data_IF_380984899703
#
_entry.id   IF_380984899703
#
_cell.length_a   1.000
_cell.length_b   1.000
_cell.length_c   1.000
_cell.angle_alpha   90.00
_cell.angle_beta   90.00
_cell.angle_gamma   90.00
#
_symmetry.space_group_name_H-M   'P 1'
#
loop_
_entity.id
_entity.type
_entity.pdbx_description
1 polymer ?
#
# COMPACT_ATOMS: atom_id res chain seq x y z
N UNK A 1 -7.32 26.77 -24.19
CA UNK A 1 -7.17 25.20 -23.57
C UNK A 1 -5.85 25.21 -24.11
N UNK A 2 -4.84 25.06 -23.56
CA UNK A 2 -3.06 24.79 -24.01
C UNK A 2 -3.80 23.05 -23.64
N UNK A 3 -3.79 22.30 -24.82
CA UNK A 3 -3.30 20.65 -25.05
C UNK A 3 -1.90 20.87 -24.20
N UNK A 4 -1.29 20.12 -23.28
CA UNK A 4 -0.48 19.40 -22.94
C UNK A 4 0.12 18.19 -23.27
N UNK A 5 0.56 18.64 -24.60
CA UNK A 5 0.75 17.65 -25.88
C UNK A 5 2.22 17.05 -25.28
N UNK A 6 2.18 15.96 -24.71
CA UNK A 6 3.47 15.04 -23.99
C UNK A 6 3.99 14.36 -25.21
N UNK A 7 5.12 14.81 -25.43
CA UNK A 7 6.18 14.50 -26.34
C UNK A 7 7.17 13.64 -25.76
N UNK A 8 6.30 12.84 -25.01
CA UNK A 8 7.14 11.42 -24.40
C UNK A 8 6.24 10.21 -24.58
N UNK A 9 7.34 8.80 -24.24
CA UNK A 9 6.26 7.88 -24.53
C UNK A 9 5.35 7.63 -22.99
N UNK A 10 3.75 7.25 -23.36
CA UNK A 10 3.12 7.51 -22.66
C UNK A 10 3.35 6.68 -21.08
N UNK A 11 4.63 5.45 -21.64
CA UNK A 11 5.13 4.57 -20.68
C UNK A 11 5.80 4.49 -19.43
N UNK A 12 7.13 5.77 -19.99
CA UNK A 12 7.81 6.11 -19.58
C UNK A 12 7.59 7.45 -18.88
N UNK A 13 7.06 8.11 -18.96
CA UNK A 13 5.94 9.41 -18.30
C UNK A 13 5.44 8.90 -16.92
N UNK A 14 4.68 7.95 -17.46
CA UNK A 14 3.94 7.08 -16.26
C UNK A 14 4.58 7.00 -15.26
N UNK A 15 5.35 6.29 -15.86
CA UNK A 15 7.01 5.07 -15.27
C UNK A 15 7.13 6.04 -14.18
N UNK A 16 7.66 7.27 -14.40
CA UNK A 16 8.77 8.22 -13.82
C UNK A 16 7.59 9.00 -12.69
N UNK A 17 6.42 9.27 -13.44
CA UNK A 17 5.52 9.94 -11.94
C UNK A 17 5.08 8.90 -10.93
N UNK A 18 4.45 7.47 -11.56
CA UNK A 18 4.47 6.24 -10.63
C UNK A 18 5.79 6.03 -9.17
N UNK A 19 6.65 6.66 -10.06
CA UNK A 19 8.14 6.44 -9.02
C UNK A 19 8.27 7.68 -8.30
N UNK A 20 7.92 8.41 -8.78
CA UNK A 20 7.83 9.77 -7.50
C UNK A 20 6.71 9.50 -6.37
N UNK A 21 5.48 9.56 -7.17
CA UNK A 21 4.84 9.22 -6.17
C UNK A 21 4.91 8.25 -5.19
N UNK A 22 5.51 7.09 -5.83
CA UNK A 22 5.84 6.09 -4.74
C UNK A 22 6.86 6.34 -3.68
N UNK A 23 7.91 7.31 -3.94
CA UNK A 23 9.07 7.96 -3.40
C UNK A 23 8.59 8.37 -2.31
N UNK A 24 7.09 10.01 -2.49
CA UNK A 24 6.61 10.56 -1.56
C UNK A 24 5.84 9.83 -0.25
N UNK A 25 5.55 9.03 -1.25
CA UNK A 25 4.10 8.17 -0.04
C UNK A 25 5.49 7.23 1.18
N UNK A 26 6.13 6.69 0.31
CA UNK A 26 7.06 5.88 1.25
C UNK A 26 8.09 6.92 2.00
N UNK A 27 8.42 8.11 1.86
CA UNK A 27 8.78 9.34 2.75
C UNK A 27 8.02 9.63 3.76
N UNK A 28 6.59 9.97 3.33
CA UNK A 28 5.59 10.14 4.28
C UNK A 28 5.01 9.12 5.38
N UNK A 29 5.45 8.14 5.31
CA UNK A 29 5.30 6.92 6.09
C UNK A 29 6.37 6.84 6.54
N UNK A 30 6.81 6.92 6.61
CA UNK A 30 8.67 6.96 7.55
C UNK A 30 8.45 7.68 8.12
N UNK A 31 7.87 9.40 7.74
CA UNK A 31 7.81 10.60 8.64
C UNK A 31 6.81 10.09 9.84
N UNK A 32 5.53 10.09 9.50
CA UNK A 32 4.12 10.17 9.48
C UNK A 32 3.98 8.70 10.86
N UNK A 33 4.56 7.91 10.40
CA UNK A 33 4.27 6.58 11.32
C UNK A 33 5.82 5.97 12.35
N UNK A 34 5.52 5.51 13.22
CA UNK A 34 6.46 4.82 14.10
C UNK A 34 6.60 3.54 13.74
N UNK A 35 7.77 3.25 13.18
CA UNK A 35 8.27 1.88 12.68
C UNK A 35 8.33 0.90 13.78
N UNK A 36 8.69 1.64 14.25
CA UNK A 36 9.52 0.45 15.76
C UNK A 36 8.38 -0.04 16.45
N UNK A 37 7.51 1.20 16.94
CA UNK A 37 6.54 1.42 17.64
C UNK A 37 5.40 0.16 17.67
N UNK A 38 5.39 0.50 15.87
CA UNK A 38 4.29 -0.48 15.58
C UNK A 38 4.77 -1.95 15.20
N UNK A 39 5.90 -2.37 15.18
CA UNK A 39 6.46 -3.57 15.37
C UNK A 39 6.55 -3.94 16.27
N UNK A 40 6.71 -3.57 17.78
CA UNK A 40 6.54 -3.70 19.17
C UNK A 40 5.53 -4.24 18.99
N UNK A 41 3.95 -3.37 19.02
CA UNK A 41 2.74 -3.50 19.21
C UNK A 41 2.20 -4.98 18.49
N UNK A 42 2.93 -5.10 17.32
CA UNK A 42 2.57 -6.11 16.12
C UNK A 42 3.02 -7.65 16.88
N UNK A 43 4.09 -7.68 17.46
CA UNK A 43 4.66 -8.94 17.75
C UNK A 43 4.09 -9.07 19.29
N UNK A 44 3.65 -8.00 20.42
CA UNK A 44 3.00 -8.19 21.31
C UNK A 44 1.68 -8.73 21.28
N UNK A 45 1.02 -8.45 20.16
CA UNK A 45 -0.45 -8.62 19.80
C UNK A 45 -0.33 -10.41 19.13
N UNK A 46 0.90 -10.26 18.22
CA UNK A 46 1.15 -11.73 17.85
C UNK A 46 0.94 -12.90 19.10
N UNK A 47 2.34 -12.53 19.59
CA UNK A 47 2.46 -13.60 20.68
C UNK A 47 1.55 -13.81 21.64
N UNK A 48 0.39 -13.18 22.33
CA UNK A 48 -0.82 -13.04 22.82
C UNK A 48 -1.50 -13.58 22.04
N UNK A 49 -2.12 -13.95 21.10
CA UNK A 49 -2.82 -14.72 20.08
C UNK A 49 -2.13 -16.14 19.84
N UNK A 50 -0.88 -16.26 19.57
CA UNK A 50 -0.61 -17.27 19.46
C UNK A 50 -0.55 -18.15 20.95
N UNK A 51 -0.36 -17.53 22.40
CA UNK A 51 -0.63 -18.15 23.59
C UNK A 51 -2.28 -18.29 24.04
N UNK A 52 -3.06 -17.24 23.44
CA UNK A 52 -4.58 -17.54 23.68
C UNK A 52 -4.66 -18.58 22.57
N UNK A 53 -4.72 -19.02 21.22
CA UNK A 53 -4.65 -20.45 20.36
C UNK A 53 -4.16 -21.31 20.61
N UNK A 54 -3.27 -21.60 21.73
CA UNK A 54 -2.15 -22.45 22.28
C UNK A 54 -3.15 -23.07 23.40
N UNK A 55 -3.67 -22.25 24.33
CA UNK A 55 -4.54 -22.26 25.65
C UNK A 55 -5.74 -23.14 24.99
N UNK A 56 -6.52 -22.44 23.93
CA UNK A 56 -7.94 -22.62 23.35
C UNK A 56 -7.35 -24.36 22.80
N UNK A 57 -6.37 -24.82 22.28
CA UNK A 57 -6.16 -26.31 21.72
C UNK A 57 -6.05 -27.01 23.12
N UNK A 58 -5.15 -26.78 23.91
CA UNK A 58 -5.21 -27.48 25.23
C UNK A 58 -6.14 -27.63 26.17
N UNK A 59 -7.41 -26.91 26.18
CA UNK A 59 -8.33 -26.62 26.93
C UNK A 59 -7.87 -26.60 28.14
N UNK A 60 -6.90 -25.79 28.11
CA UNK A 60 -6.25 -25.14 29.38
C UNK A 60 -6.80 -23.69 30.50
N UNK A 61 -7.80 -24.30 30.63
CA UNK A 61 -8.59 -23.24 31.15
C UNK A 61 -7.98 -21.93 32.46
N UNK A 62 -7.15 -22.46 32.91
CA UNK A 62 -6.29 -21.78 33.91
C UNK A 62 -5.69 -20.19 32.83
N UNK A 63 -4.47 -21.00 32.18
CA UNK A 63 -4.16 -19.99 31.18
C UNK A 63 -5.31 -19.20 30.31
N UNK A 64 -6.10 -19.60 30.07
CA UNK A 64 -7.28 -18.27 29.60
C UNK A 64 -7.51 -17.56 30.95
N UNK A 65 -7.67 -18.00 31.44
CA UNK A 65 -8.11 -16.95 32.54
C UNK A 65 -6.87 -16.06 33.23
N UNK A 66 -5.60 -16.66 32.87
CA UNK A 66 -4.22 -15.57 33.27
C UNK A 66 -4.16 -15.18 32.03
N UNK A 67 -4.46 -14.65 30.42
CA UNK A 67 -4.60 -14.11 29.62
C UNK A 67 -5.60 -13.22 29.52
N UNK A 68 -7.10 -12.98 30.23
CA UNK A 68 -7.99 -12.34 30.65
C UNK A 68 -7.66 -10.63 31.29
N UNK A 69 -6.56 -9.92 31.92
CA UNK A 69 -5.92 -9.07 32.55
C UNK A 69 -5.26 -8.59 30.98
N UNK A 70 -4.50 -9.38 30.48
CA UNK A 70 -3.81 -9.48 29.11
C UNK A 70 -4.62 -8.65 27.81
N UNK A 71 -6.20 -9.02 27.72
CA UNK A 71 -6.55 -8.82 27.14
C UNK A 71 -7.01 -7.43 26.86
N UNK A 72 -7.48 -6.52 27.98
CA UNK A 72 -7.64 -4.67 28.08
C UNK A 72 -6.34 -4.02 27.10
N UNK A 73 -5.30 -4.64 27.73
CA UNK A 73 -3.68 -3.99 27.36
C UNK A 73 -3.47 -4.61 25.94
N UNK A 74 -4.43 -5.58 25.10
CA UNK A 74 -4.03 -6.20 24.19
C UNK A 74 -4.76 -4.93 22.95
N UNK A 75 -5.83 -5.12 23.17
CA UNK A 75 -7.18 -4.02 22.99
C UNK A 75 -6.61 -2.73 22.83
N UNK A 76 -6.13 -1.98 24.02
CA UNK A 76 -5.37 -0.50 23.61
C UNK A 76 -4.50 -0.65 23.20
N UNK A 77 -3.46 -1.95 22.47
CA UNK A 77 -2.33 -1.30 22.10
C UNK A 77 -2.83 -1.61 20.37
N UNK A 78 -4.17 -2.60 20.16
CA UNK A 78 -4.92 -2.57 18.89
C UNK A 78 -5.42 -1.24 18.58
N UNK A 79 -5.99 -0.05 19.18
CA UNK A 79 -6.51 0.86 19.32
C UNK A 79 -5.47 1.79 18.83
N UNK A 80 -4.06 1.83 19.73
CA UNK A 80 -2.76 2.75 19.21
C UNK A 80 -2.60 2.41 17.72
N UNK A 81 -2.38 0.94 17.84
CA UNK A 81 -2.12 0.32 15.87
C UNK A 81 -3.05 1.34 15.30
N UNK A 82 -4.15 1.52 15.06
CA UNK A 82 -5.60 2.13 14.53
C UNK A 82 -4.79 3.60 14.61
N UNK A 83 -4.67 4.15 15.60
CA UNK A 83 -4.69 5.81 15.46
C UNK A 83 -2.94 6.07 14.54
N UNK A 84 -2.37 5.23 14.85
CA UNK A 84 -0.91 5.13 14.38
C UNK A 84 -1.52 5.26 12.64
N UNK A 85 -2.04 4.55 12.42
CA UNK A 85 -2.46 4.19 11.10
C UNK A 85 -3.33 5.53 10.34
N UNK A 86 -4.18 6.04 10.86
CA UNK A 86 -4.82 7.10 10.42
C UNK A 86 -3.98 8.27 9.93
N UNK A 87 -2.70 8.28 9.92
CA UNK A 87 -1.77 9.46 9.05
C UNK A 87 -1.62 8.48 7.64
N UNK A 88 -1.48 7.41 7.90
CA UNK A 88 -1.82 6.65 6.56
C UNK A 88 -2.11 6.72 5.63
N UNK A 89 -3.71 7.14 5.89
CA UNK A 89 -4.48 7.35 4.82
C UNK A 89 -4.68 8.76 4.27
N UNK A 90 -4.11 9.64 5.59
CA UNK A 90 -3.58 10.90 4.98
C UNK A 90 -2.57 10.76 3.92
N UNK A 91 -1.62 10.12 3.85
CA UNK A 91 -0.71 9.86 2.96
C UNK A 91 -1.11 9.79 1.52
N UNK A 92 -2.34 9.24 1.26
CA UNK A 92 -2.96 8.22 0.42
C UNK A 92 -3.45 9.70 -0.70
N UNK A 93 -3.92 10.69 0.00
CA UNK A 93 -4.49 11.79 -0.29
C UNK A 93 -3.82 12.54 -1.88
N UNK A 94 -1.85 12.94 -1.77
CA UNK A 94 -1.23 13.23 -3.41
C UNK A 94 -1.36 12.08 -3.90
N UNK A 95 -1.50 10.64 -3.66
CA UNK A 95 -1.70 9.87 -4.50
C UNK A 95 -2.88 9.98 -5.19
N UNK A 96 -3.96 10.08 -5.04
CA UNK A 96 -5.29 10.43 -5.39
C UNK A 96 -4.99 11.63 -6.56
N UNK A 97 -4.41 12.64 -5.48
CA UNK A 97 -4.25 13.81 -6.13
C UNK A 97 -3.43 13.57 -7.78
N UNK A 98 -2.47 12.73 -7.91
CA UNK A 98 -1.83 12.28 -8.87
C UNK A 98 -2.46 11.37 -10.39
N UNK A 99 -3.15 10.62 -9.45
CA UNK A 99 -4.25 9.96 -10.25
C UNK A 99 -5.06 10.82 -10.93
N UNK A 100 -5.86 11.48 -10.04
CA UNK A 100 -7.38 12.49 -11.13
C UNK A 100 -6.00 13.65 -12.19
N UNK A 101 -4.83 13.85 -11.84
CA UNK A 101 -4.15 14.50 -12.57
C UNK A 101 -3.84 13.86 -14.12
N UNK A 102 -3.65 12.40 -13.93
CA UNK A 102 -2.89 11.40 -14.91
C UNK A 102 -3.97 11.10 -15.76
N UNK A 103 -5.44 11.13 -15.00
CA UNK A 103 -6.97 11.04 -15.81
C UNK A 103 -7.10 11.41 -17.01
N UNK A 104 -6.97 13.20 -16.85
CA UNK A 104 -6.91 14.46 -17.30
C UNK A 104 -6.19 14.35 -18.59
N UNK A 105 -4.76 14.00 -18.28
CA UNK A 105 -3.87 14.51 -18.84
C UNK A 105 -3.99 13.01 -20.18
N UNK A 106 -4.79 12.05 -19.58
CA UNK A 106 -4.86 10.38 -20.61
C UNK A 106 -5.96 11.05 -21.42
N UNK A 107 -7.03 11.30 -20.81
CA UNK A 107 -7.59 11.70 -21.67
C UNK A 107 -7.27 13.14 -22.74
N UNK A 108 -6.92 13.90 -22.31
CA UNK A 108 -6.64 15.12 -23.43
C UNK A 108 -5.62 14.57 -24.41
N UNK A 109 -4.64 13.41 -24.12
CA UNK A 109 -3.83 12.77 -25.16
C UNK A 109 -4.67 11.72 -26.04
N UNK A 110 -5.62 11.46 -25.48
CA UNK A 110 -6.79 9.99 -26.26
C UNK A 110 -5.71 8.73 -25.83
N UNK A 111 -4.66 8.63 -24.31
CA UNK A 111 -4.54 7.06 -24.29
C UNK A 111 -5.22 5.95 -23.92
N UNK A 112 -5.33 5.52 -25.03
CA UNK A 112 -5.64 3.93 -24.97
C UNK A 112 -5.07 3.36 -24.35
N UNK A 113 -5.53 1.61 -24.30
CA UNK A 113 -5.00 0.56 -24.39
C UNK A 113 -3.60 0.31 -24.87
N UNK A 114 -2.71 0.62 -24.16
CA UNK A 114 -1.23 0.40 -24.89
C UNK A 114 -0.18 -0.21 -24.74
N UNK A 115 -0.59 -1.50 -23.66
CA UNK A 115 0.35 -2.52 -23.24
C UNK A 115 -0.53 -3.97 -23.49
N UNK A 116 0.12 -4.58 -24.48
CA UNK A 116 -0.39 -6.14 -24.55
C UNK A 116 0.43 -6.87 -23.57
N UNK A 117 -0.38 -7.68 -21.82
CA UNK A 117 0.37 -9.08 -21.29
C UNK A 117 0.21 -9.82 -22.14
N UNK A 118 1.05 -10.78 -22.11
CA UNK A 118 0.91 -11.87 -22.71
C UNK A 118 0.13 -12.84 -21.73
N UNK A 119 -0.34 -12.51 -20.92
CA UNK A 119 -1.14 -13.72 -20.02
C UNK A 119 -2.47 -12.64 -19.57
N UNK A 120 -2.71 -11.48 -19.99
CA UNK A 120 -3.44 -10.62 -19.54
C UNK A 120 -5.26 -11.19 -20.05
N UNK A 121 -5.31 -12.41 -20.68
CA UNK A 121 -6.66 -12.56 -20.97
C UNK A 121 -7.05 -13.91 -19.75
N UNK A 122 -5.77 -14.25 -18.79
CA UNK A 122 -6.06 -15.03 -17.58
C UNK A 122 -6.35 -14.26 -16.60
N UNK A 123 -6.17 -13.14 -16.55
CA UNK A 123 -6.65 -12.87 -15.25
C UNK A 123 -7.10 -11.18 -15.58
N UNK A 124 -8.13 -11.20 -15.11
CA UNK A 124 -8.95 -9.83 -15.20
C UNK A 124 -9.18 -8.95 -14.06
N UNK A 125 -7.96 -8.50 -14.41
CA UNK A 125 -7.44 -7.56 -12.60
C UNK A 125 -7.38 -6.21 -13.90
N UNK A 126 -7.58 -4.89 -13.16
CA UNK A 126 -7.61 -3.66 -12.86
C UNK A 126 -8.44 -3.03 -14.20
N UNK A 127 -9.40 -3.61 -15.29
CA UNK A 127 -9.86 -3.01 -15.83
C UNK A 127 -9.41 -3.45 -17.28
N UNK A 128 -8.74 -4.53 -17.52
CA UNK A 128 -8.20 -5.45 -18.57
C UNK A 128 -8.98 -5.74 -19.71
N UNK A 129 -9.07 -5.00 -20.69
CA UNK A 129 -9.97 -5.63 -21.76
C UNK A 129 -9.33 -6.26 -22.84
N UNK A 130 -9.30 -7.64 -23.48
CA UNK A 130 -8.61 -8.91 -24.38
C UNK A 130 -7.11 -8.75 -23.72
N UNK A 131 -6.80 -8.70 -22.46
CA UNK A 131 -5.30 -8.76 -22.05
C UNK A 131 -4.43 -7.28 -22.69
N UNK A 132 -5.26 -6.32 -22.96
CA UNK A 132 -4.42 -4.53 -23.01
C UNK A 132 -4.33 -4.11 -21.44
N UNK A 133 -3.63 -3.11 -21.25
CA UNK A 133 -3.62 -3.01 -20.20
C UNK A 133 -3.37 -1.11 -20.65
N UNK A 134 -4.25 -0.42 -19.46
CA UNK A 134 -4.30 0.55 -20.20
C UNK A 134 -3.31 2.13 -18.98
N UNK A 135 -3.82 3.15 -19.42
CA UNK A 135 -2.50 4.24 -18.34
C UNK A 135 -2.63 3.85 -17.01
N UNK A 136 -4.16 3.51 -16.36
CA UNK A 136 -4.21 3.18 -15.32
C UNK A 136 -3.84 2.27 -14.62
N UNK A 137 -4.26 0.84 -15.82
CA UNK A 137 -3.25 -0.49 -15.02
C UNK A 137 -1.81 -0.26 -14.75
N UNK A 138 -1.29 0.21 -15.71
CA UNK A 138 0.48 0.55 -15.94
C UNK A 138 0.62 1.71 -14.76
N UNK A 139 -0.05 2.16 -14.50
CA UNK A 139 0.07 3.01 -12.98
C UNK A 139 0.37 2.27 -12.04
N UNK A 140 -0.94 1.54 -11.66
CA UNK A 140 -1.17 0.28 -10.46
C UNK A 140 0.30 -0.14 -10.70
N UNK A 141 0.20 -1.09 -11.67
CA UNK A 141 1.62 -2.26 -11.80
C UNK A 141 3.05 -1.65 -11.23
N UNK A 142 2.92 -0.35 -11.90
CA UNK A 142 4.15 0.25 -11.36
C UNK A 142 4.77 0.72 -10.42
N UNK A 143 3.46 0.95 -9.47
CA UNK A 143 3.37 1.81 -8.35
C UNK A 143 3.98 0.84 -7.02
N UNK A 144 3.60 -0.45 -7.36
CA UNK A 144 3.40 -1.81 -6.67
C UNK A 144 5.04 -1.80 -6.29
N UNK A 145 5.73 -2.39 -7.40
CA UNK A 145 6.94 -3.14 -6.59
C UNK A 145 7.68 -1.72 -6.13
N UNK A 146 7.58 -0.58 -7.13
CA UNK A 146 8.02 0.68 -6.64
C UNK A 146 7.86 1.59 -5.82
N UNK A 147 7.01 1.28 -4.54
CA UNK A 147 6.23 1.89 -3.04
C UNK A 147 7.39 0.52 -2.32
N UNK A 148 7.40 -0.80 -2.76
CA UNK A 148 7.91 -1.75 -1.90
C UNK A 148 9.29 -1.84 -1.93
N UNK A 149 10.08 -1.40 -3.25
CA UNK A 149 11.49 -1.12 -3.51
C UNK A 149 11.93 0.21 -2.33
N UNK A 150 11.14 1.05 -2.52
CA UNK A 150 11.64 2.31 -1.70
C UNK A 150 11.45 2.26 -0.06
N UNK A 151 10.24 1.86 0.26
CA UNK A 151 10.30 1.07 1.92
C UNK A 151 11.26 0.98 1.86
N UNK A 152 11.79 -0.72 0.83
CA UNK A 152 12.75 -1.40 1.81
C UNK A 152 14.17 -0.34 1.38
N UNK A 153 14.59 0.18 0.44
CA UNK A 153 15.29 1.30 0.64
C UNK A 153 15.58 2.28 1.93
N UNK A 154 14.49 2.93 2.70
CA UNK A 154 14.64 3.49 3.32
C UNK A 154 14.71 2.92 4.51
N UNK A 155 14.25 1.62 4.83
CA UNK A 155 14.53 0.82 6.11
C UNK A 155 15.90 0.28 6.16
N UNK A 156 16.65 0.59 5.44
CA UNK A 156 18.04 -0.34 4.78
C UNK A 156 19.00 1.10 5.38
N UNK A 157 18.38 2.59 5.59
CA UNK A 157 19.04 3.93 5.56
C UNK A 157 18.85 3.84 7.15
N UNK A 158 18.73 3.43 7.81
CA UNK A 158 18.49 4.10 8.95
C UNK A 158 19.61 2.95 10.34
#
# INVERSE_FOLDING_TARGET
MTSLLIPFNPLIFIFVISGIASATLAILNKILVDQDRMQEIQKYVKDYNKRQMKAFKEKNDAELKALEPEKTKVMQMQHEMMKMQMPVFASLLPFFAVFIVLGKIADANAWGEFIRLPWGSAIPLFGMKNGELGWLGWYILSSFPLTTAFRKALKHSS
#
